data_IF_418418118423
#
_entry.id   IF_418418118423
#
_cell.length_a   1.000
_cell.length_b   1.000
_cell.length_c   1.000
_cell.angle_alpha   90.00
_cell.angle_beta   90.00
_cell.angle_gamma   90.00
#
_symmetry.space_group_name_H-M   'P 1'
#
loop_
_entity.id
_entity.type
_entity.pdbx_description
1 polymer ?
#
# COMPACT_ATOMS: atom_id res chain seq x y z
N UNK A 1 -34.19 -77.93 -13.44
CA UNK A 1 -32.96 -77.62 -13.18
C UNK A 1 -32.35 -76.37 -12.99
N UNK A 2 -32.31 -74.78 -13.01
CA UNK A 2 -32.07 -74.25 -13.39
C UNK A 2 -30.93 -73.66 -12.18
N UNK A 3 -29.77 -73.58 -12.78
CA UNK A 3 -28.39 -72.50 -12.20
C UNK A 3 -28.90 -71.04 -11.98
N UNK A 4 -29.17 -70.64 -11.21
CA UNK A 4 -28.56 -69.11 -10.68
C UNK A 4 -27.08 -68.94 -10.44
N UNK A 5 -26.64 -68.09 -11.44
CA UNK A 5 -25.08 -67.68 -11.30
C UNK A 5 -25.35 -66.31 -10.56
N UNK A 6 -24.33 -66.06 -9.11
CA UNK A 6 -24.63 -64.90 -8.68
C UNK A 6 -23.27 -64.12 -8.65
N UNK A 7 -23.41 -62.83 -9.85
CA UNK A 7 -21.89 -62.19 -10.12
C UNK A 7 -21.85 -61.06 -8.93
N UNK A 8 -20.44 -61.24 -8.05
CA UNK A 8 -20.29 -60.64 -7.20
C UNK A 8 -20.01 -59.00 -8.11
N UNK A 9 -20.65 -57.96 -7.65
CA UNK A 9 -19.90 -56.95 -8.00
C UNK A 9 -18.80 -56.15 -6.48
N UNK A 10 -17.71 -56.05 -7.04
CA UNK A 10 -16.37 -55.25 -6.36
C UNK A 10 -16.59 -53.93 -6.07
N UNK A 11 -17.23 -53.52 -5.41
CA UNK A 11 -16.91 -51.76 -5.28
C UNK A 11 -15.40 -51.41 -4.60
N UNK A 12 -14.51 -51.08 -5.92
CA UNK A 12 -13.49 -50.84 -5.17
C UNK A 12 -13.42 -48.99 -5.15
N UNK A 13 -13.40 -48.64 -3.56
CA UNK A 13 -13.65 -47.68 -3.57
C UNK A 13 -11.88 -46.48 -3.12
N UNK A 14 -11.70 -46.09 -4.06
CA UNK A 14 -10.94 -45.03 -4.22
C UNK A 14 -10.43 -44.05 -3.41
N UNK A 15 -9.73 -43.88 -2.07
CA UNK A 15 -9.56 -43.12 -1.07
C UNK A 15 -9.00 -41.72 -1.66
N UNK A 16 -9.21 -41.15 -2.21
CA UNK A 16 -8.20 -39.40 -2.90
C UNK A 16 -8.00 -39.23 -1.72
N UNK A 17 -6.53 -39.03 -0.96
CA UNK A 17 -5.85 -38.47 -0.34
C UNK A 17 -5.72 -36.86 -1.18
N UNK A 18 -6.37 -36.17 -0.56
CA UNK A 18 -6.07 -34.76 -1.06
C UNK A 18 -5.07 -34.13 0.10
N UNK A 19 -3.94 -33.67 -0.06
CA UNK A 19 -2.85 -33.77 0.06
C UNK A 19 -3.09 -32.23 0.00
N UNK A 20 -3.75 -31.38 1.08
CA UNK A 20 -3.40 -29.99 1.08
C UNK A 20 -2.30 -29.39 1.98
N UNK A 21 -1.77 -28.90 0.29
CA UNK A 21 -0.10 -28.06 1.12
C UNK A 21 -0.57 -27.31 1.94
N UNK A 22 -0.88 -26.93 3.10
CA UNK A 22 -0.67 -25.99 3.90
C UNK A 22 0.68 -25.13 3.62
N UNK A 23 0.37 -23.74 2.90
CA UNK A 23 1.53 -22.83 3.16
C UNK A 23 2.05 -22.86 4.48
N UNK A 24 2.80 -22.98 4.68
CA UNK A 24 3.70 -22.78 6.19
C UNK A 24 3.36 -20.93 6.37
N UNK A 25 2.49 -20.64 7.36
CA UNK A 25 2.37 -19.65 8.33
C UNK A 25 3.76 -19.22 8.41
N UNK A 26 4.22 -17.91 7.67
CA UNK A 26 5.29 -17.01 8.20
C UNK A 26 5.12 -16.29 9.72
N UNK A 27 5.76 -16.57 10.30
CA UNK A 27 5.97 -15.87 11.67
C UNK A 27 6.76 -15.11 11.56
N UNK A 28 6.63 -13.62 11.22
CA UNK A 28 7.89 -12.71 11.22
C UNK A 28 8.13 -12.57 12.72
N UNK A 29 9.20 -12.35 12.54
CA UNK A 29 10.03 -12.33 14.24
C UNK A 29 9.89 -10.86 14.80
N UNK A 30 8.49 -10.95 15.36
CA UNK A 30 8.42 -9.56 16.17
C UNK A 30 9.57 -8.46 16.65
N UNK A 31 10.25 -9.67 17.86
CA UNK A 31 11.44 -9.37 18.06
C UNK A 31 12.41 -8.48 17.12
N UNK A 32 12.83 -9.03 16.17
CA UNK A 32 14.05 -8.20 15.14
C UNK A 32 13.05 -7.57 14.45
N UNK A 33 11.94 -7.15 14.46
CA UNK A 33 11.09 -5.98 13.86
C UNK A 33 11.32 -4.80 14.82
N UNK A 34 10.76 -4.97 15.71
CA UNK A 34 10.77 -4.11 17.17
C UNK A 34 12.35 -3.53 17.49
N UNK A 35 13.11 -4.44 17.24
CA UNK A 35 14.97 -3.93 17.75
C UNK A 35 15.37 -3.01 16.30
N UNK A 36 14.79 -3.74 15.36
CA UNK A 36 15.11 -2.87 14.18
C UNK A 36 14.51 -1.08 14.19
N UNK A 37 13.41 -1.39 14.20
CA UNK A 37 12.69 0.32 14.33
C UNK A 37 13.33 1.10 15.61
N UNK A 38 13.45 0.29 16.81
CA UNK A 38 14.28 1.11 18.20
C UNK A 38 15.86 1.92 17.96
N UNK A 39 16.37 0.73 17.11
CA UNK A 39 17.31 1.33 16.30
C UNK A 39 17.59 2.25 15.37
N UNK A 40 16.60 2.16 14.59
CA UNK A 40 16.71 3.49 13.79
C UNK A 40 15.81 4.68 13.98
N UNK A 41 15.13 4.70 15.42
CA UNK A 41 14.51 5.68 15.74
C UNK A 41 15.92 6.19 17.09
N UNK A 42 16.38 6.00 16.85
CA UNK A 42 17.26 6.35 18.23
C UNK A 42 18.76 6.79 17.24
N UNK A 43 19.04 6.45 16.71
CA UNK A 43 19.83 6.38 15.68
C UNK A 43 19.34 8.28 14.68
N UNK A 44 18.59 8.23 14.34
CA UNK A 44 17.87 9.61 13.56
C UNK A 44 17.11 10.47 14.47
N UNK A 45 16.77 10.05 15.72
CA UNK A 45 16.26 10.67 17.07
C UNK A 45 14.97 11.15 16.31
N UNK A 46 14.43 10.43 15.92
CA UNK A 46 12.92 10.25 15.06
C UNK A 46 11.64 9.35 15.71
N UNK A 47 10.61 10.11 15.37
CA UNK A 47 9.67 8.84 15.65
C UNK A 47 9.24 7.70 14.55
N UNK A 48 9.12 6.59 14.37
CA UNK A 48 9.19 5.54 13.58
C UNK A 48 7.74 4.75 14.02
N UNK A 49 7.12 4.00 13.29
CA UNK A 49 5.82 3.52 13.30
C UNK A 49 6.10 2.39 12.14
N UNK A 50 6.09 1.07 12.63
CA UNK A 50 6.06 0.14 11.70
C UNK A 50 5.16 -0.94 11.80
N UNK A 51 4.20 -1.52 10.32
CA UNK A 51 3.37 -2.61 10.98
C UNK A 51 4.07 -3.49 9.24
N UNK A 52 3.68 -4.95 9.81
CA UNK A 52 3.94 -6.01 8.95
C UNK A 52 2.61 -6.81 8.88
N UNK A 53 1.46 -6.62 7.89
CA UNK A 53 0.78 -7.71 8.03
C UNK A 53 1.14 -9.09 7.41
N UNK A 54 0.68 -10.05 7.62
CA UNK A 54 0.97 -11.40 7.00
C UNK A 54 -0.10 -11.70 6.86
N UNK A 55 -0.46 -11.82 5.11
CA UNK A 55 -1.50 -12.28 4.54
C UNK A 55 -1.69 -13.71 4.27
N UNK A 56 -0.92 -14.65 5.23
CA UNK A 56 -0.86 -15.61 5.31
C UNK A 56 -2.21 -16.35 6.61
N UNK A 57 -1.78 -15.77 7.68
CA UNK A 57 -2.01 -15.55 8.94
C UNK A 57 -2.95 -14.85 9.68
N UNK A 58 -2.98 -13.85 8.91
CA UNK A 58 -3.35 -12.55 9.14
C UNK A 58 -3.11 -11.92 10.11
N UNK A 59 -2.21 -11.78 11.08
CA UNK A 59 -1.61 -11.56 11.98
C UNK A 59 -0.48 -10.04 11.64
N UNK A 60 -0.75 -9.38 12.30
CA UNK A 60 -0.23 -7.83 12.18
C UNK A 60 1.27 -7.99 13.21
N UNK A 61 2.29 -7.86 12.83
CA UNK A 61 3.60 -7.28 13.71
C UNK A 61 3.72 -5.81 13.88
N UNK A 62 3.81 -4.81 14.67
CA UNK A 62 3.89 -3.61 14.79
C UNK A 62 4.88 -2.84 15.71
N UNK A 63 5.78 -1.73 15.78
CA UNK A 63 6.33 -0.72 16.65
C UNK A 63 5.68 0.40 16.45
N UNK A 64 4.91 1.03 17.58
CA UNK A 64 4.30 2.25 17.55
C UNK A 64 3.02 1.77 16.47
N UNK A 65 2.28 0.92 16.41
CA UNK A 65 1.34 0.45 15.19
C UNK A 65 0.31 1.45 15.08
N UNK A 66 -0.23 1.60 16.94
CA UNK A 66 -1.25 2.41 16.76
C UNK A 66 -1.54 4.01 16.69
N UNK A 67 -0.30 4.28 16.74
CA UNK A 67 0.10 5.60 16.80
C UNK A 67 -0.05 6.43 15.51
N UNK A 68 -0.70 7.42 15.39
CA UNK A 68 -0.65 8.88 14.22
C UNK A 68 0.99 9.09 13.22
N UNK A 69 0.36 8.62 12.14
CA UNK A 69 1.63 9.10 11.40
C UNK A 69 1.38 10.10 10.39
N UNK A 70 2.11 10.89 9.87
CA UNK A 70 1.19 11.79 9.24
C UNK A 70 1.09 10.87 6.97
N UNK A 71 0.03 11.05 6.62
CA UNK A 71 -0.15 10.11 5.19
C UNK A 71 0.73 10.79 4.61
N UNK A 72 1.52 12.16 4.17
CA UNK A 72 1.86 12.25 3.06
C UNK A 72 1.09 12.06 2.09
N UNK A 73 2.16 11.51 0.39
CA UNK A 73 1.66 10.92 -0.39
C UNK A 73 1.35 9.55 -0.43
N UNK A 74 1.38 8.88 0.63
CA UNK A 74 0.93 7.49 0.79
C UNK A 74 -0.66 7.45 0.64
N UNK A 75 -1.20 8.85 0.84
CA UNK A 75 -2.73 8.68 0.74
C UNK A 75 -3.12 8.89 -0.90
N UNK A 76 -2.21 8.80 -1.48
CA UNK A 76 -2.56 8.74 -3.10
C UNK A 76 -2.90 7.35 -3.53
N UNK A 77 -2.49 5.89 -3.61
CA UNK A 77 -3.39 4.58 -3.83
C UNK A 77 -4.51 4.75 -3.28
N UNK A 78 -4.96 5.15 -1.84
CA UNK A 78 -6.36 5.48 -1.52
C UNK A 78 -7.07 5.56 -2.06
N UNK A 79 -6.95 7.18 -2.83
CA UNK A 79 -7.40 8.19 -2.99
C UNK A 79 -7.86 7.95 -4.71
N UNK A 80 -6.94 6.95 -5.31
CA UNK A 80 -7.12 5.86 -6.68
C UNK A 80 -8.05 4.79 -6.76
N UNK A 81 -7.97 4.99 -5.26
CA UNK A 81 -8.78 3.33 -4.74
C UNK A 81 -10.25 3.80 -5.25
N UNK A 82 -10.68 5.14 -4.71
CA UNK A 82 -12.02 5.94 -4.31
C UNK A 82 -12.58 6.06 -5.75
N UNK A 83 -11.40 6.49 -6.94
CA UNK A 83 -11.98 6.59 -8.40
C UNK A 83 -12.18 5.62 -8.72
N UNK A 84 -11.13 4.15 -8.30
CA UNK A 84 -11.82 2.75 -9.01
C UNK A 84 -12.66 1.80 -8.70
N UNK A 85 -13.02 3.00 -7.30
CA UNK A 85 -14.76 2.31 -6.49
C UNK A 85 -15.84 3.01 -6.87
N UNK A 86 -15.61 3.91 -7.67
CA UNK A 86 -16.66 4.10 -8.56
C UNK A 86 -16.59 4.30 -9.39
N UNK A 87 -16.00 4.03 -10.81
CA UNK A 87 -15.81 3.18 -11.68
C UNK A 87 -16.57 1.54 -11.94
N UNK A 88 -16.37 1.06 -10.73
CA UNK A 88 -16.74 -0.27 -10.63
C UNK A 88 -18.25 -0.03 -10.24
N UNK A 89 -18.16 0.89 -10.16
CA UNK A 89 -20.19 1.02 -9.49
C UNK A 89 -20.68 2.21 -10.71
N UNK A 90 -20.09 1.91 -11.65
CA UNK A 90 -20.46 2.39 -13.14
C UNK A 90 -20.39 3.84 -13.23
N UNK A 91 -20.63 4.67 -11.92
CA UNK A 91 -20.01 6.30 -12.20
C UNK A 91 -19.03 7.45 -13.05
N UNK A 92 -18.00 6.36 -12.80
CA UNK A 92 -17.24 7.26 -13.71
C UNK A 92 -16.53 6.32 -14.81
N UNK A 93 -15.48 6.65 -15.87
CA UNK A 93 -14.78 5.86 -16.65
C UNK A 93 -13.21 6.15 -16.68
N UNK A 94 -12.17 5.44 -16.80
CA UNK A 94 -10.86 5.55 -16.43
C UNK A 94 -10.46 6.45 -17.80
N UNK A 95 -11.56 6.24 -18.90
CA UNK A 95 -10.30 6.88 -20.48
C UNK A 95 -11.35 8.24 -20.79
N UNK A 96 -12.57 8.53 -19.78
CA UNK A 96 -12.98 10.10 -19.22
C UNK A 96 -12.17 11.06 -19.44
N UNK A 97 -11.72 12.18 -20.37
CA UNK A 97 -10.75 12.92 -20.02
C UNK A 97 -11.31 14.27 -20.00
N UNK A 98 -10.63 15.30 -19.06
CA UNK A 98 -10.63 16.19 -18.28
C UNK A 98 -9.69 17.46 -18.69
N UNK A 99 -10.00 18.52 -19.00
CA UNK A 99 -8.93 19.35 -19.39
C UNK A 99 -8.76 20.51 -18.10
N UNK A 100 -7.67 20.94 -17.75
CA UNK A 100 -7.26 21.74 -16.68
C UNK A 100 -6.67 22.72 -17.04
N UNK A 101 -6.43 23.60 -16.30
CA UNK A 101 -5.76 25.03 -17.00
C UNK A 101 -4.42 25.25 -16.01
N UNK A 102 -3.35 25.75 -16.07
CA UNK A 102 -1.92 25.68 -15.85
C UNK A 102 -1.94 26.51 -14.18
N UNK A 103 -2.92 27.11 -13.83
CA UNK A 103 -3.20 27.85 -12.62
C UNK A 103 -3.74 26.94 -11.78
N UNK A 104 -4.16 25.95 -11.96
CA UNK A 104 -4.39 24.43 -11.07
C UNK A 104 -3.06 24.06 -10.28
N UNK A 105 -2.02 23.86 -11.68
CA UNK A 105 -0.46 23.39 -10.75
C UNK A 105 -0.02 24.02 -10.03
N UNK A 106 0.12 23.00 -8.53
CA UNK A 106 0.89 22.90 -7.51
C UNK A 106 2.00 22.55 -7.34
N UNK A 107 3.54 22.78 -6.37
CA UNK A 107 4.53 22.05 -6.32
C UNK A 107 4.33 20.87 -6.13
N UNK A 108 5.82 20.47 -6.86
CA UNK A 108 5.84 18.76 -7.23
C UNK A 108 4.70 18.25 -7.84
N UNK A 109 4.96 18.82 -9.43
CA UNK A 109 4.08 18.27 -10.31
C UNK A 109 4.54 17.76 -11.43
N UNK A 110 5.36 16.63 -11.68
CA UNK A 110 6.26 16.18 -12.39
C UNK A 110 5.89 15.73 -13.48
N UNK A 111 4.59 15.38 -13.74
CA UNK A 111 4.02 14.79 -14.98
C UNK A 111 3.01 15.76 -15.42
N UNK A 112 2.10 16.33 -14.68
CA UNK A 112 1.06 17.31 -15.20
C UNK A 112 1.94 18.59 -15.60
N UNK A 113 2.70 18.96 -14.42
CA UNK A 113 3.70 20.32 -14.83
C UNK A 113 4.45 20.19 -16.26
N UNK A 114 4.49 19.21 -17.23
CA UNK A 114 4.86 19.35 -18.48
C UNK A 114 4.01 18.94 -19.80
N UNK A 115 2.80 19.10 -19.30
CA UNK A 115 2.15 19.22 -20.12
C UNK A 115 1.51 20.65 -20.86
N UNK A 116 1.66 20.80 -22.34
CA UNK A 116 0.77 22.23 -22.77
C UNK A 116 -0.13 21.89 -22.73
N UNK A 117 -0.71 23.40 -22.78
CA UNK A 117 -1.93 24.04 -23.01
C UNK A 117 -2.50 23.68 -24.40
N UNK A 118 -3.53 23.43 -24.32
CA UNK A 118 -4.67 22.82 -23.02
C UNK A 118 -4.08 21.95 -22.51
N UNK A 119 -4.19 21.52 -21.57
CA UNK A 119 -3.95 20.28 -20.32
C UNK A 119 -5.07 19.64 -20.66
N UNK A 120 -4.72 18.42 -21.09
CA UNK A 120 -5.83 17.06 -21.41
C UNK A 120 -5.36 15.94 -20.81
N UNK A 121 -5.58 15.28 -19.84
CA UNK A 121 -5.46 14.16 -19.77
C UNK A 121 -6.65 13.24 -18.96
N UNK A 122 -6.79 11.66 -19.70
CA UNK A 122 -7.73 11.10 -18.28
C UNK A 122 -7.51 10.46 -17.49
N UNK A 123 -8.65 9.99 -16.52
CA UNK A 123 -8.12 9.72 -14.95
C UNK A 123 -6.99 8.24 -15.31
N UNK A 124 -7.34 7.31 -15.94
CA UNK A 124 -5.91 6.28 -15.57
C UNK A 124 -4.58 6.96 -16.12
N UNK A 125 -4.17 8.27 -16.98
CA UNK A 125 -2.83 9.03 -16.77
C UNK A 125 -2.59 9.79 -15.80
N UNK A 126 -4.29 10.42 -14.68
CA UNK A 126 -4.00 11.23 -13.87
C UNK A 126 -3.49 10.36 -12.20
N UNK A 127 -4.05 9.16 -12.39
CA UNK A 127 -4.02 8.35 -11.25
C UNK A 127 -2.42 7.44 -11.80
N UNK A 128 -1.90 7.27 -12.50
CA UNK A 128 -1.06 6.80 -12.86
C UNK A 128 0.02 8.00 -12.48
N UNK A 129 0.26 9.30 -12.84
CA UNK A 129 0.81 10.36 -12.59
C UNK A 129 0.98 10.47 -11.04
N UNK A 130 -0.52 10.61 -9.86
CA UNK A 130 0.10 10.38 -8.90
C UNK A 130 0.44 9.57 -7.82
N UNK A 131 0.20 8.34 -8.46
CA UNK A 131 0.51 7.14 -7.88
C UNK A 131 1.92 6.56 -8.38
N UNK A 132 2.52 6.35 -9.33
CA UNK A 132 3.92 6.23 -10.24
C UNK A 132 4.95 7.21 -9.20
N UNK A 133 4.45 8.62 -9.87
CA UNK A 133 5.44 9.68 -9.74
C UNK A 133 5.04 10.79 -8.70
N UNK A 134 4.24 10.71 -7.89
CA UNK A 134 3.42 11.07 -6.80
C UNK A 134 2.91 12.53 -7.06
N UNK A 135 2.63 12.94 -8.28
CA UNK A 135 2.01 14.25 -8.88
C UNK A 135 1.32 14.89 -7.89
N UNK A 136 1.17 15.67 -7.52
CA UNK A 136 0.70 16.84 -6.34
C UNK A 136 -0.85 17.39 -7.11
N UNK A 137 -0.42 17.68 -8.35
CA UNK A 137 -1.60 17.98 -9.23
C UNK A 137 -2.69 17.13 -9.84
N UNK A 138 -2.16 16.16 -9.90
CA UNK A 138 -2.65 14.84 -10.50
C UNK A 138 -3.75 14.50 -9.06
N UNK A 139 -3.11 14.35 -8.13
CA UNK A 139 -3.61 14.02 -6.92
C UNK A 139 -4.86 14.95 -6.62
N UNK A 140 -4.87 15.97 -6.81
CA UNK A 140 -5.60 17.27 -6.26
C UNK A 140 -6.69 17.19 -7.50
N UNK A 141 -6.99 16.66 -8.49
CA UNK A 141 -7.66 16.58 -9.72
C UNK A 141 -8.28 15.34 -9.23
N UNK A 142 -7.58 14.21 -9.05
CA UNK A 142 -8.39 13.40 -8.96
C UNK A 142 -9.44 13.22 -7.24
N UNK A 143 -8.74 13.66 -6.45
CA UNK A 143 -9.25 14.08 -4.75
C UNK A 143 -10.52 15.22 -5.07
N UNK A 144 -10.82 16.04 -5.99
CA UNK A 144 -11.76 16.48 -6.55
C UNK A 144 -12.88 15.79 -7.50
N UNK A 145 -12.57 15.02 -8.56
CA UNK A 145 -13.44 14.27 -9.15
C UNK A 145 -14.10 13.22 -8.34
N UNK A 146 -13.69 12.60 -7.32
CA UNK A 146 -14.50 11.92 -5.92
C UNK A 146 -15.30 12.51 -4.67
N UNK A 147 -14.92 13.69 -5.17
CA UNK A 147 -15.99 15.10 -4.21
C UNK A 147 -15.16 14.95 -2.60
N UNK A 148 -13.67 15.44 -2.97
CA UNK A 148 -13.07 15.59 -1.65
C UNK A 148 -12.58 14.98 -0.89
N UNK A 149 -11.87 15.50 0.36
CA UNK A 149 -11.47 14.90 1.24
C UNK A 149 -12.75 13.84 2.09
N UNK A 150 -13.71 14.58 2.39
CA UNK A 150 -14.58 14.13 2.57
C UNK A 150 -15.25 13.07 1.86
N UNK A 151 -15.27 13.00 0.95
CA UNK A 151 -15.67 11.54 0.36
C UNK A 151 -14.66 10.19 0.47
N UNK A 152 -13.34 10.61 0.66
CA UNK A 152 -12.36 9.47 0.87
C UNK A 152 -12.60 8.91 2.30
N UNK A 153 -12.73 9.59 3.16
CA UNK A 153 -12.86 9.51 4.42
C UNK A 153 -14.01 8.52 4.86
N UNK A 154 -15.61 9.00 3.77
CA UNK A 154 -16.77 8.03 4.08
C UNK A 154 -16.38 7.00 3.34
N UNK A 155 -15.60 6.74 2.07
CA UNK A 155 -14.90 5.44 2.01
C UNK A 155 -13.98 4.48 2.70
N UNK A 156 -13.30 5.21 3.35
CA UNK A 156 -12.51 4.51 4.45
C UNK A 156 -13.16 4.03 5.74
N UNK A 157 -13.90 4.93 6.56
CA UNK A 157 -14.90 4.13 6.92
C UNK A 157 -16.35 3.50 6.11
N UNK A 158 -16.28 3.32 5.14
CA UNK A 158 -17.31 1.67 4.71
C UNK A 158 -16.50 1.07 4.14
N UNK A 159 -15.15 0.92 4.20
CA UNK A 159 -14.35 -0.19 4.00
C UNK A 159 -13.80 -0.99 5.46
N UNK A 160 -14.07 -0.07 6.72
CA UNK A 160 -14.02 -0.17 7.83
C UNK A 160 -12.70 0.13 8.32
N UNK A 161 -12.32 1.28 7.54
CA UNK A 161 -11.10 2.26 8.14
C UNK A 161 -11.66 3.32 8.58
N UNK A 162 -11.73 3.47 10.22
CA UNK A 162 -12.15 4.66 11.22
C UNK A 162 -10.95 5.69 11.65
N UNK A 163 -10.03 5.00 11.36
CA UNK A 163 -8.71 5.38 11.75
C UNK A 163 -7.76 6.35 10.74
N UNK A 164 -7.72 6.30 9.57
CA UNK A 164 -7.25 7.01 8.54
C UNK A 164 -7.97 8.01 8.31
N UNK A 165 -7.77 9.38 7.96
CA UNK A 165 -8.05 10.43 7.67
C UNK A 165 -7.50 11.38 6.62
N UNK A 166 -8.35 12.08 6.06
CA UNK A 166 -8.07 12.68 4.62
C UNK A 166 -8.95 14.13 5.00
N UNK A 167 -8.18 15.56 5.17
CA UNK A 167 -8.84 16.87 5.60
C UNK A 167 -8.17 17.58 4.57
N UNK A 168 -7.28 17.37 3.95
CA UNK A 168 -6.84 18.46 3.14
C UNK A 168 -6.31 18.23 1.61
N UNK A 169 -5.46 18.87 0.56
CA UNK A 169 -5.56 18.76 -0.74
C UNK A 169 -3.88 18.57 -0.79
N UNK A 170 -3.15 18.13 -1.61
CA UNK A 170 -1.94 19.49 -1.92
C UNK A 170 -1.90 20.26 -2.10
N UNK A 171 -0.66 20.98 -1.51
CA UNK A 171 0.40 20.70 -0.61
C UNK A 171 0.28 20.57 0.47
N UNK A 172 -1.08 21.36 1.18
CA UNK A 172 -0.85 21.30 3.00
C UNK A 172 -0.96 20.02 3.57
N UNK A 173 -1.21 19.64 3.11
CA UNK A 173 -1.74 17.69 3.75
C UNK A 173 -0.43 17.76 4.31
N UNK A 174 1.04 17.70 3.46
CA UNK A 174 2.46 17.74 3.89
C UNK A 174 3.08 18.42 5.02
N UNK A 175 2.12 19.19 5.94
CA UNK A 175 2.48 20.22 7.06
C UNK A 175 3.23 19.54 8.91
N UNK A 176 2.23 17.90 8.40
CA UNK A 176 3.28 17.31 9.15
C UNK A 176 3.63 17.34 10.72
N UNK A 177 2.81 18.58 11.08
CA UNK A 177 2.81 19.45 12.33
C UNK A 177 2.60 18.07 13.71
N UNK A 178 3.50 18.31 14.30
CA UNK A 178 3.53 17.41 15.83
C UNK A 178 2.18 17.37 16.40
N UNK A 179 1.08 16.31 16.84
CA UNK A 179 0.41 16.85 17.30
C UNK A 179 -0.94 17.03 16.59
N UNK A 180 -1.08 17.22 15.16
CA UNK A 180 -2.28 17.64 14.39
C UNK A 180 -2.63 15.97 13.86
N UNK A 181 -3.79 16.04 13.82
CA UNK A 181 -4.23 14.72 13.54
C UNK A 181 -4.64 14.36 12.00
N UNK A 182 -4.89 16.21 11.64
CA UNK A 182 -5.40 16.07 9.93
C UNK A 182 -4.23 14.93 9.11
N UNK A 183 -5.02 14.24 8.30
CA UNK A 183 -4.14 13.99 7.18
C UNK A 183 -3.15 12.94 7.83
N UNK A 184 -3.90 12.07 8.52
CA UNK A 184 -2.58 10.84 9.36
C UNK A 184 -3.77 9.75 9.51
N UNK A 185 -2.75 8.17 9.76
CA UNK A 185 -2.53 6.99 9.58
C UNK A 185 -2.29 6.77 10.84
N UNK A 186 -2.22 5.31 11.24
CA UNK A 186 -1.50 4.49 11.95
C UNK A 186 -0.87 3.41 11.17
N UNK A 187 0.33 2.57 11.25
CA UNK A 187 0.58 1.69 10.49
C UNK A 187 0.39 1.09 10.01
N UNK A 188 -1.00 0.29 11.52
CA UNK A 188 -1.56 -1.07 11.17
C UNK A 188 -2.65 -0.47 10.61
N UNK A 189 -3.41 0.52 10.81
CA UNK A 189 -4.87 1.00 9.67
C UNK A 189 -4.41 1.05 8.78
N UNK A 190 -3.31 1.78 7.83
CA UNK A 190 -3.03 1.86 6.70
C UNK A 190 -2.74 0.75 5.84
N UNK A 191 -1.71 -0.65 6.54
CA UNK A 191 -1.95 -1.80 6.56
C UNK A 191 -2.80 -2.48 5.52
N UNK A 192 -3.71 -2.62 6.63
CA UNK A 192 -5.41 -3.17 6.55
C UNK A 192 -5.87 -2.61 5.35
N UNK A 193 -6.23 -1.41 5.13
CA UNK A 193 -6.88 -0.71 4.10
C UNK A 193 -5.81 -0.75 2.78
N UNK A 194 -4.50 -0.88 2.61
CA UNK A 194 -3.70 -1.35 1.40
C UNK A 194 -3.87 -2.75 0.86
N UNK A 195 -4.43 -3.80 2.05
CA UNK A 195 -4.42 -5.15 1.99
C UNK A 195 -5.94 -5.25 1.17
N UNK A 196 -6.67 -4.67 1.86
CA UNK A 196 -8.16 -4.62 1.24
C UNK A 196 -8.31 -4.02 0.03
N UNK A 197 -7.79 -3.20 -0.80
CA UNK A 197 -7.87 -2.64 -1.41
C UNK A 197 -6.73 -3.33 -3.00
N UNK A 198 -5.35 -3.93 -2.67
CA UNK A 198 -5.17 -4.15 -3.43
C UNK A 198 -4.98 -5.77 -3.49
N UNK A 199 -5.10 -6.62 -2.30
CA UNK A 199 -5.25 -8.23 -2.27
C UNK A 199 -6.42 -8.70 -1.55
N UNK A 200 -7.33 -7.87 -1.49
CA UNK A 200 -9.04 -8.14 -0.96
C UNK A 200 -10.15 -7.77 -2.20
N UNK A 201 -11.29 -7.85 -1.37
CA UNK A 201 -12.28 -7.90 -2.48
C UNK A 201 -13.15 -6.18 -2.31
N UNK A 202 -12.49 -5.33 -2.04
CA UNK A 202 -12.89 -4.11 -2.06
C UNK A 202 -13.13 -3.14 -3.38
N UNK A 203 -12.66 -3.92 -4.02
CA UNK A 203 -12.16 -3.61 -5.91
C UNK A 203 -12.86 -4.66 -6.47
N UNK A 204 -13.52 -4.06 -7.57
CA UNK A 204 -13.11 -5.55 -8.85
C UNK A 204 -11.77 -5.65 -9.23
N UNK A 205 -11.60 -6.98 -9.93
CA UNK A 205 -10.46 -7.70 -10.24
C UNK A 205 -9.86 -6.76 -11.19
N UNK A 206 -10.55 -5.90 -12.13
CA UNK A 206 -9.74 -5.36 -12.98
C UNK A 206 -9.31 -3.99 -12.50
N UNK A 207 -10.21 -3.55 -11.47
CA UNK A 207 -9.68 -1.79 -10.82
C UNK A 207 -8.25 -2.60 -10.26
N UNK A 208 -8.54 -3.46 -9.17
CA UNK A 208 -7.59 -4.03 -8.13
C UNK A 208 -6.09 -3.97 -8.93
N UNK A 209 -6.38 -4.49 -10.15
CA UNK A 209 -5.05 -5.05 -10.99
C UNK A 209 -4.80 -3.91 -11.44
N UNK A 210 -5.49 -2.78 -12.04
CA UNK A 210 -4.90 -1.50 -12.48
C UNK A 210 -4.14 -0.96 -10.92
N UNK A 211 -5.09 -0.67 -9.78
CA UNK A 211 -4.19 0.05 -8.75
C UNK A 211 -3.03 -0.30 -8.36
N UNK A 212 -3.03 -1.46 -8.26
CA UNK A 212 -1.32 -2.49 -8.14
C UNK A 212 -0.30 -2.44 -9.20
N UNK A 213 -1.12 -1.91 -10.84
CA UNK A 213 0.03 -1.82 -11.75
C UNK A 213 0.04 0.08 -11.33
N UNK A 214 -0.42 0.57 -10.82
CA UNK A 214 0.36 1.65 -10.72
C UNK A 214 1.23 1.87 -9.30
N UNK A 215 0.84 1.28 -8.86
CA UNK A 215 2.03 0.52 -7.89
C UNK A 215 3.54 0.32 -7.47
N UNK A 216 2.99 -1.10 -8.98
CA UNK A 216 4.10 -1.61 -9.36
C UNK A 216 5.08 -0.32 -9.91
N UNK A 217 4.45 0.73 -10.74
CA UNK A 217 5.25 1.52 -11.65
C UNK A 217 5.65 2.56 -10.79
N UNK A 218 5.66 2.67 -9.31
CA UNK A 218 6.50 3.41 -8.55
C UNK A 218 8.13 4.01 -9.28
N UNK A 219 8.20 5.41 -9.44
CA UNK A 219 9.38 5.77 -10.18
C UNK A 219 10.15 6.76 -8.79
N UNK A 220 9.84 6.48 -7.51
CA UNK A 220 10.21 7.41 -6.25
C UNK A 220 10.29 6.83 -5.30
N UNK A 221 10.37 5.61 -5.32
CA UNK A 221 10.65 4.97 -3.83
C UNK A 221 12.32 3.71 -4.50
N UNK A 222 12.94 3.80 -5.19
CA UNK A 222 13.55 3.14 -5.31
C UNK A 222 14.86 3.26 -4.14
N UNK A 223 15.06 4.23 -3.30
CA UNK A 223 16.09 3.88 -2.63
C UNK A 223 15.55 3.93 -1.05
N UNK A 224 14.26 2.80 -1.03
CA UNK A 224 13.77 2.43 0.22
C UNK A 224 13.59 1.35 0.22
N UNK A 225 12.16 0.55 0.52
CA UNK A 225 12.47 -0.89 0.28
C UNK A 225 12.73 -1.46 -1.27
N UNK A 226 12.49 -1.50 -1.96
CA UNK A 226 13.09 -1.52 -3.52
C UNK A 226 14.38 -1.91 -3.38
N UNK A 227 15.39 -0.54 -2.43
CA UNK A 227 16.56 -0.95 -2.59
C UNK A 227 17.38 -2.63 -1.69
N UNK A 228 16.58 -3.20 -0.96
CA UNK A 228 16.84 -4.46 -0.34
C UNK A 228 16.41 -5.56 -0.54
N UNK A 229 14.66 -5.15 -1.74
CA UNK A 229 14.46 -6.16 -1.93
C UNK A 229 14.48 -7.87 -2.44
N UNK A 230 14.96 -8.50 -1.84
CA UNK A 230 15.41 -10.17 -2.37
C UNK A 230 15.18 -10.32 -3.94
N UNK A 231 16.16 -10.81 -4.40
CA UNK A 231 16.33 -11.47 -6.08
C UNK A 231 14.83 -12.34 -5.90
N UNK A 232 13.80 -12.11 -7.36
CA UNK A 232 12.75 -12.56 -7.79
C UNK A 232 11.59 -12.34 -7.03
N UNK A 233 11.58 -11.32 -5.74
CA UNK A 233 10.25 -11.00 -5.07
C UNK A 233 10.04 -9.63 -6.12
N UNK A 234 8.57 -9.09 -5.61
CA UNK A 234 7.60 -7.97 -6.47
C UNK A 234 7.61 -7.24 -5.24
N UNK A 235 7.90 -5.94 -5.50
CA UNK A 235 6.82 -4.77 -4.54
C UNK A 235 5.88 -3.73 -5.35
N UNK A 236 5.11 -3.50 -4.90
CA UNK A 236 3.84 -2.49 -5.75
C UNK A 236 3.68 -1.68 -3.97
N UNK A 237 4.20 -0.65 -4.31
CA UNK A 237 4.67 0.79 -2.82
C UNK A 237 4.03 2.21 -3.41
N UNK A 238 4.27 2.61 -1.97
CA UNK A 238 3.92 4.39 -2.55
C UNK A 238 4.88 4.65 -1.31
N UNK A 239 5.38 5.86 -1.65
CA UNK A 239 6.14 6.59 -0.77
C UNK A 239 5.78 8.08 -0.55
N UNK A 240 6.12 8.59 0.91
CA UNK A 240 5.58 9.78 1.14
C UNK A 240 6.63 10.75 1.97
N UNK A 241 6.97 11.66 1.45
CA UNK A 241 7.19 13.14 2.58
C UNK A 241 6.74 14.18 2.48
N UNK A 242 7.05 14.69 3.77
CA UNK A 242 6.02 16.19 3.82
C UNK A 242 7.51 16.85 5.08
N UNK A 243 7.24 18.17 5.60
CA UNK A 243 7.87 18.84 6.89
C UNK A 243 7.92 17.61 7.92
N UNK A 244 8.62 18.26 9.01
CA UNK A 244 8.90 17.35 10.77
C UNK A 244 10.14 16.60 10.60
N UNK A 245 10.72 16.35 8.55
CA UNK A 245 11.05 15.25 8.31
C UNK A 245 10.50 13.76 8.17
N UNK A 246 9.46 14.23 7.46
CA UNK A 246 8.53 12.97 7.94
C UNK A 246 8.76 12.32 5.93
N UNK A 247 9.08 11.07 6.72
CA UNK A 247 9.32 10.24 5.46
C UNK A 247 8.66 8.81 5.42
N UNK A 248 8.00 8.05 4.28
CA UNK A 248 7.50 6.72 4.22
C UNK A 248 7.00 6.25 3.48
N UNK A 249 6.85 4.69 3.63
CA UNK A 249 6.24 3.80 2.44
C UNK A 249 5.52 3.26 2.84
N UNK A 250 4.07 2.89 2.32
CA UNK A 250 3.47 1.59 2.44
C UNK A 250 3.74 0.93 1.09
N UNK A 251 3.21 -0.69 0.90
CA UNK A 251 3.76 -1.55 0.24
C UNK A 251 2.60 -2.87 0.02
N UNK A 252 3.06 -3.92 -0.71
CA UNK A 252 2.42 -4.84 -1.16
C UNK A 252 3.85 -5.19 -1.59
N UNK A 253 4.44 -6.76 -0.52
CA UNK A 253 5.51 -7.61 -1.57
C UNK A 253 4.80 -9.01 -1.21
N UNK A 254 5.37 -9.46 -2.62
CA UNK A 254 4.90 -10.60 -2.58
C UNK A 254 6.32 -11.35 -3.13
N UNK A 255 6.44 -12.24 -1.82
CA UNK A 255 7.91 -13.38 -1.90
C UNK A 255 7.83 -14.07 -2.96
N UNK A 256 8.99 -14.67 -3.48
CA UNK A 256 8.61 -15.97 -4.37
C UNK A 256 7.63 -16.83 -4.21
N UNK A 257 7.86 -17.84 -2.73
CA UNK A 257 7.61 -18.95 -2.28
C UNK A 257 6.80 -18.99 -1.26
N UNK A 258 6.30 -17.74 -0.89
CA UNK A 258 5.38 -17.61 0.59
C UNK A 258 4.02 -16.36 0.35
N UNK A 259 3.18 -16.36 0.74
CA UNK A 259 1.86 -15.56 0.71
C UNK A 259 2.69 -13.85 0.99
N UNK A 260 2.01 -12.88 0.52
CA UNK A 260 2.36 -11.69 0.57
C UNK A 260 2.63 -11.22 1.79
N UNK A 261 3.34 -9.93 1.79
CA UNK A 261 2.98 -9.17 2.87
C UNK A 261 2.81 -7.64 2.54
N UNK A 262 2.18 -6.94 4.00
CA UNK A 262 1.75 -5.73 3.76
C UNK A 262 2.47 -5.10 4.51
N UNK A 263 3.23 -3.97 4.22
CA UNK A 263 4.42 -3.44 4.75
C UNK A 263 3.79 -1.82 4.80
N UNK A 264 4.30 -0.98 6.09
CA UNK A 264 3.51 0.13 6.51
C UNK A 264 4.83 0.78 7.42
N UNK A 265 5.78 1.91 7.10
CA UNK A 265 6.92 2.27 7.75
C UNK A 265 6.86 3.75 7.34
N UNK A 266 6.61 4.58 8.89
CA UNK A 266 6.81 5.49 9.24
C UNK A 266 7.63 6.60 9.79
N UNK A 267 8.03 7.54 9.24
CA UNK A 267 9.51 8.30 10.21
C UNK A 267 8.69 9.35 10.48
N UNK A 268 8.90 10.43 11.36
CA UNK A 268 8.86 11.81 11.37
C UNK A 268 9.36 12.52 12.78
N UNK A 269 9.56 13.80 13.22
CA UNK A 269 9.99 14.80 13.93
C UNK A 269 11.30 14.46 14.25
N UNK A 270 12.05 14.70 13.03
CA UNK A 270 13.28 14.40 12.78
C UNK A 270 14.11 15.73 12.06
N UNK A 271 15.61 15.35 12.49
CA UNK A 271 15.96 16.41 11.35
C UNK A 271 17.19 15.78 10.53
N UNK A 272 16.78 14.37 10.68
CA UNK A 272 17.36 13.43 9.51
C UNK A 272 17.18 13.83 8.59
N UNK A 273 18.32 13.68 7.32
CA UNK A 273 18.06 13.85 5.90
C UNK A 273 17.56 13.28 5.33
N UNK A 274 16.91 13.15 3.78
CA UNK A 274 16.14 12.79 3.15
C UNK A 274 16.88 11.15 3.09
N UNK A 275 18.04 11.10 2.86
CA UNK A 275 18.65 9.82 2.76
C UNK A 275 19.31 9.21 3.90
N UNK A 276 19.49 9.61 5.07
CA UNK A 276 19.52 8.88 6.27
C UNK A 276 17.96 8.36 6.17
N UNK A 277 16.79 9.27 6.55
CA UNK A 277 15.46 8.43 6.49
C UNK A 277 15.13 7.61 5.44
N UNK A 278 15.39 7.35 3.91
CA UNK A 278 15.52 6.37 2.92
C UNK A 278 16.01 4.99 3.55
N UNK A 279 17.66 5.35 4.18
CA UNK A 279 18.48 4.24 4.55
C UNK A 279 18.15 3.23 5.71
N UNK A 280 17.26 4.58 6.37
CA UNK A 280 16.69 3.72 8.20
C UNK A 280 15.13 2.74 7.20
N UNK A 281 14.62 3.65 6.51
CA UNK A 281 13.46 2.44 6.00
C UNK A 281 14.12 1.28 4.98
N UNK A 282 15.13 0.91 4.59
CA UNK A 282 15.78 0.08 3.78
C UNK A 282 16.53 -1.02 4.94
N UNK A 283 17.01 -0.12 5.78
CA UNK A 283 17.09 -1.11 7.14
C UNK A 283 16.31 -2.06 7.76
N UNK A 284 14.98 -1.32 7.89
CA UNK A 284 14.20 -1.80 8.75
C UNK A 284 13.64 -3.39 7.72
N UNK A 285 13.30 -2.77 5.94
CA UNK A 285 12.97 -3.74 5.35
C UNK A 285 13.78 -4.56 5.07
N UNK A 286 15.13 -4.77 5.37
CA UNK A 286 16.14 -5.68 5.21
C UNK A 286 16.15 -6.69 6.84
N UNK A 287 15.36 -5.87 7.93
CA UNK A 287 15.32 -7.01 8.85
C UNK A 287 13.94 -7.67 8.40
N UNK A 288 12.79 -7.26 7.85
CA UNK A 288 11.46 -8.12 7.65
C UNK A 288 11.85 -8.90 6.77
N UNK A 289 12.41 -9.01 5.49
CA UNK A 289 12.82 -9.86 4.59
C UNK A 289 13.79 -10.73 4.91
N UNK A 290 14.79 -10.63 5.75
CA UNK A 290 15.97 -11.71 6.24
C UNK A 290 14.82 -12.30 6.97
N UNK A 291 13.44 -12.30 8.44
CA UNK A 291 13.03 -13.32 8.96
C UNK A 291 12.19 -13.73 7.75
N UNK A 292 11.61 -13.24 6.47
CA UNK A 292 10.57 -14.27 6.18
C UNK A 292 11.29 -15.16 5.02
N UNK A 293 13.03 -15.26 5.49
CA UNK A 293 13.58 -16.20 4.38
C UNK A 293 14.25 -17.61 5.24
N UNK A 294 14.17 -17.64 6.56
CA UNK A 294 14.07 -18.39 7.69
C UNK A 294 13.72 -19.59 7.95
N UNK A 295 12.85 -20.13 6.83
CA UNK A 295 11.76 -21.29 6.88
C UNK A 295 11.76 -22.20 5.20
N UNK A 296 12.69 -22.46 4.76
CA UNK A 296 12.56 -23.46 3.46
C UNK A 296 13.76 -24.53 3.98
N UNK A 297 13.21 -25.23 4.73
CA UNK A 297 13.42 -26.73 4.79
C UNK A 297 13.27 -27.92 4.12
#
# INVERSE_FOLDING_TARGET
MTATSSVKFIILTALLMSVSCKAGAQTIDSARLTAAAIREEQALKARIGVAVLDTASGLIQSYRGHERFPLNSTHKPLLCGVLLSNIDQGKFTLTEKIQFEKEKLVDYSPVTGKFVTPLSMDWQQLCSAAVAYSDNTAANLVAQKVGGPAAVNRFLAAIGDTTTRSDRFEPDLNSSLPGDERDTTTPEAISQTLYKLVLGDVLHSDSRQQLTQWMLDDKVADALLRSVLPPGWRIADKSGAGDYGSRSIISVVWPEKSSPLVIAVYITQTTATMTQSNEAIARIGQAIFSATKGKVN
#
